data_IF_388858799966
#
_entry.id   IF_388858799966
#
_cell.length_a   1.000
_cell.length_b   1.000
_cell.length_c   1.000
_cell.angle_alpha   90.00
_cell.angle_beta   90.00
_cell.angle_gamma   90.00
#
_symmetry.space_group_name_H-M   'P 1'
#
loop_
_entity.id
_entity.type
_entity.pdbx_description
1 polymer ?
#
# COMPACT_ATOMS: atom_id res chain seq x y z
N UNK A 1 1.25 -14.93 14.81
CA UNK A 1 0.43 -15.86 14.18
C UNK A 1 -0.35 -14.07 13.45
N UNK A 2 -0.44 -13.93 12.70
CA UNK A 2 -1.35 -13.07 11.67
C UNK A 2 -2.81 -13.04 11.98
N UNK A 3 -3.44 -12.23 12.64
CA UNK A 3 -4.98 -12.20 12.98
C UNK A 3 -5.60 -12.08 11.36
N UNK A 4 -4.98 -12.43 10.12
CA UNK A 4 -5.73 -11.59 9.26
C UNK A 4 -5.83 -12.43 8.12
N UNK A 5 -6.74 -13.18 7.34
CA UNK A 5 -7.19 -13.98 5.88
C UNK A 5 -6.10 -13.36 4.79
N UNK A 6 -6.14 -12.23 4.69
CA UNK A 6 -5.53 -11.74 3.20
C UNK A 6 -4.64 -10.56 3.85
N UNK A 7 -3.62 -9.95 2.65
CA UNK A 7 -2.65 -9.07 2.67
C UNK A 7 -3.62 -7.96 2.63
N UNK A 8 -4.33 -7.86 2.25
CA UNK A 8 -5.44 -6.88 1.82
C UNK A 8 -5.96 -6.50 3.09
N UNK A 9 -6.62 -7.47 3.88
CA UNK A 9 -7.11 -7.12 5.00
C UNK A 9 -6.06 -6.66 6.41
N UNK A 10 -4.94 -6.60 6.45
CA UNK A 10 -3.67 -6.49 7.25
C UNK A 10 -3.49 -4.99 6.66
N UNK A 11 -3.87 -4.99 5.55
CA UNK A 11 -3.59 -3.51 5.29
C UNK A 11 -3.97 -2.36 5.52
N UNK A 12 -5.41 -2.92 4.69
CA UNK A 12 -7.01 -1.79 5.49
C UNK A 12 -6.88 -1.98 6.99
N UNK A 13 -6.66 -3.00 7.99
CA UNK A 13 -6.86 -2.60 9.47
C UNK A 13 -5.88 -2.27 10.00
N UNK A 14 -4.72 -1.12 9.05
CA UNK A 14 -3.49 -0.35 9.19
C UNK A 14 -3.83 1.26 8.72
N UNK A 15 -4.56 1.31 8.04
CA UNK A 15 -4.96 2.38 6.96
C UNK A 15 -5.26 3.79 8.11
N UNK A 16 -5.84 3.39 8.98
CA UNK A 16 -5.74 4.55 10.28
C UNK A 16 -4.90 4.88 11.39
N UNK A 17 -3.87 4.08 11.16
CA UNK A 17 -2.55 4.49 11.85
C UNK A 17 -1.72 5.63 11.88
N UNK A 18 -0.46 5.62 12.50
CA UNK A 18 0.25 6.69 12.58
C UNK A 18 1.77 5.98 12.25
N UNK A 19 1.66 4.68 11.51
CA UNK A 19 3.26 4.20 11.52
C UNK A 19 3.20 4.58 10.29
N UNK A 20 4.06 4.80 9.22
CA UNK A 20 4.78 5.17 8.25
C UNK A 20 5.80 4.25 7.64
N UNK A 21 5.77 4.03 6.46
CA UNK A 21 6.79 3.72 5.27
C UNK A 21 7.99 4.71 5.18
N UNK A 22 8.76 4.14 5.29
CA UNK A 22 10.10 5.06 5.15
C UNK A 22 11.16 4.51 3.99
N UNK A 23 11.49 5.35 2.74
CA UNK A 23 12.34 5.22 1.85
C UNK A 23 13.42 5.55 2.15
N UNK A 24 14.51 4.58 1.79
CA UNK A 24 15.78 5.11 1.87
C UNK A 24 17.03 5.33 0.42
N UNK A 25 16.46 6.17 -0.12
CA UNK A 25 17.56 6.52 -0.88
C UNK A 25 18.97 7.07 -1.17
N UNK A 26 19.95 6.78 -1.71
CA UNK A 26 21.26 7.11 -1.37
C UNK A 26 21.50 8.26 -1.15
N UNK A 27 20.75 9.30 -1.66
CA UNK A 27 21.04 10.79 -2.14
C UNK A 27 20.70 11.87 -0.99
N UNK A 28 20.19 11.06 0.28
CA UNK A 28 19.68 11.55 1.25
C UNK A 28 18.16 12.13 0.95
N UNK A 29 17.34 11.66 0.10
CA UNK A 29 15.91 11.73 -0.27
C UNK A 29 14.48 11.00 1.04
N UNK A 30 14.57 11.37 2.03
CA UNK A 30 13.78 10.88 3.03
C UNK A 30 12.58 10.94 2.56
N UNK A 31 12.04 10.28 1.64
CA UNK A 31 10.76 9.99 1.55
C UNK A 31 9.73 8.69 2.48
N UNK A 32 8.66 9.50 3.38
CA UNK A 32 7.89 8.56 3.68
C UNK A 32 6.75 8.79 2.93
N UNK A 33 5.87 7.72 3.35
CA UNK A 33 4.24 7.46 3.30
C UNK A 33 3.87 6.54 4.47
N UNK A 34 2.38 7.51 4.98
CA UNK A 34 1.38 6.83 5.72
C UNK A 34 0.87 5.45 5.15
N UNK A 35 0.07 4.63 5.97
CA UNK A 35 -0.59 3.63 5.03
C UNK A 35 -1.26 3.87 4.48
N UNK A 36 -2.24 5.19 4.96
CA UNK A 36 -2.89 5.78 4.09
C UNK A 36 -3.07 6.02 2.49
N UNK A 37 -1.58 6.44 2.58
CA UNK A 37 -1.27 6.51 1.07
C UNK A 37 -0.96 5.43 0.09
N UNK A 38 -0.39 4.34 1.08
CA UNK A 38 0.04 3.68 0.76
C UNK A 38 -0.94 2.69 0.09
N UNK A 39 -2.26 2.48 0.68
CA UNK A 39 -3.19 2.37 0.27
C UNK A 39 -4.14 2.90 -0.43
N UNK A 40 -4.06 4.12 -1.10
CA UNK A 40 -4.64 5.06 -2.05
C UNK A 40 -3.75 4.72 -3.42
N UNK A 41 -2.75 4.47 -3.13
CA UNK A 41 -1.25 4.06 -4.11
C UNK A 41 -1.77 2.72 -4.65
N UNK A 42 -1.62 1.84 -4.18
CA UNK A 42 -2.18 0.15 -4.54
C UNK A 42 -3.43 0.61 -5.11
N UNK A 43 -4.39 0.78 -4.88
CA UNK A 43 -5.96 0.72 -5.22
C UNK A 43 -5.73 1.78 -6.64
N UNK A 44 -5.38 2.52 -6.59
CA UNK A 44 -4.98 3.59 -8.14
C UNK A 44 -4.34 2.59 -9.02
N UNK A 45 -3.25 1.72 -8.51
CA UNK A 45 -2.58 0.58 -9.25
C UNK A 45 -2.99 -0.37 -9.68
N UNK A 46 -3.95 -0.98 -9.07
CA UNK A 46 -4.95 -2.17 -9.59
C UNK A 46 -5.82 -1.69 -10.33
N UNK A 47 -6.48 0.09 -9.68
CA UNK A 47 -7.26 0.07 -11.09
C UNK A 47 -6.53 0.30 -12.49
N UNK A 48 -5.55 0.72 -12.58
CA UNK A 48 -4.88 0.80 -13.79
C UNK A 48 -4.16 -0.42 -14.41
N UNK A 49 -4.29 -1.40 -13.39
CA UNK A 49 -4.45 -2.88 -14.49
C UNK A 49 -5.55 -3.24 -15.11
N UNK A 50 -6.33 -3.50 -14.10
CA UNK A 50 -8.03 -3.31 -14.51
C UNK A 50 -8.28 -2.95 -15.74
N UNK A 51 -7.80 -1.26 -15.67
CA UNK A 51 -8.21 -0.53 -17.20
C UNK A 51 -7.12 -1.18 -18.19
N UNK A 52 -6.73 -1.76 -18.12
CA UNK A 52 -5.01 -2.49 -19.18
C UNK A 52 -5.56 -4.18 -19.23
N UNK A 53 -7.25 -4.53 -18.84
CA UNK A 53 -7.66 -5.80 -19.28
C UNK A 53 -7.16 -6.81 -18.24
N UNK A 54 -6.43 -6.32 -17.20
CA UNK A 54 -6.03 -8.06 -16.16
C UNK A 54 -7.26 -7.90 -15.19
N UNK A 55 -8.21 -9.12 -14.98
CA UNK A 55 -9.03 -9.89 -14.51
C UNK A 55 -7.90 -10.31 -13.07
N UNK A 56 -9.23 -10.57 -12.14
CA UNK A 56 -8.39 -11.85 -11.06
C UNK A 56 -7.86 -12.81 -11.65
N UNK A 57 -7.31 -13.56 -10.98
CA UNK A 57 -6.55 -14.52 -11.38
C UNK A 57 -6.14 -15.71 -9.99
#
# INVERSE_FOLDING_TARGET
MSNFSTLSEMLLARRSSDHRVHFIDGDDDHRSITFAELVEGALACLKSFQERGFSAG
#
